data_IF_161172088308
#
_entry.id   IF_161172088308
#
_cell.length_a   1.000
_cell.length_b   1.000
_cell.length_c   1.000
_cell.angle_alpha   90.00
_cell.angle_beta   90.00
_cell.angle_gamma   90.00
#
_symmetry.space_group_name_H-M   'P 1'
#
loop_
_entity.id
_entity.type
_entity.pdbx_description
1 polymer ?
#
# COMPACT_ATOMS: atom_id res chain seq x y z
N UNK A 1 -9.16 -15.94 0.69
CA UNK A 1 -7.61 -16.27 0.02
C UNK A 1 -7.73 -17.14 -1.40
N UNK A 2 -7.63 -18.36 -1.08
CA UNK A 2 -7.93 -19.10 -2.35
C UNK A 2 -8.53 -18.40 -3.73
N UNK A 3 -10.09 -17.76 -3.48
CA UNK A 3 -10.21 -17.26 -4.69
C UNK A 3 -9.79 -16.20 -4.93
N UNK A 4 -9.69 -15.65 -4.35
CA UNK A 4 -8.06 -14.37 -4.81
C UNK A 4 -7.32 -14.09 -5.45
N UNK A 5 -6.21 -15.79 -5.22
CA UNK A 5 -5.53 -16.35 -5.31
C UNK A 5 -5.68 -16.94 -6.72
N UNK A 6 -6.94 -17.74 -7.10
CA UNK A 6 -7.75 -17.96 -8.79
C UNK A 6 -8.26 -17.25 -9.50
N UNK A 7 -8.40 -15.62 -9.30
CA UNK A 7 -9.13 -14.75 -9.70
C UNK A 7 -7.25 -13.68 -10.09
N UNK A 8 -6.56 -13.94 -8.99
CA UNK A 8 -4.79 -13.08 -9.80
C UNK A 8 -4.15 -14.17 -10.77
N UNK A 9 -4.66 -15.44 -10.25
CA UNK A 9 -3.58 -16.75 -11.57
C UNK A 9 -4.72 -16.32 -12.79
N UNK A 10 -5.80 -16.29 -13.10
CA UNK A 10 -6.91 -16.07 -14.18
C UNK A 10 -6.15 -14.79 -14.66
N UNK A 11 -6.23 -13.26 -14.33
CA UNK A 11 -5.44 -12.17 -14.88
C UNK A 11 -4.42 -12.30 -14.91
N UNK A 12 -3.51 -12.90 -14.26
CA UNK A 12 -2.47 -13.21 -14.70
C UNK A 12 -2.15 -13.67 -16.17
N UNK A 13 -2.63 -14.86 -16.24
CA UNK A 13 -3.22 -15.46 -17.02
C UNK A 13 -3.39 -14.74 -18.71
N UNK A 14 -4.27 -13.87 -18.39
CA UNK A 14 -5.12 -13.61 -19.58
C UNK A 14 -4.08 -12.35 -20.12
N UNK A 15 -3.65 -11.26 -19.31
CA UNK A 15 -2.92 -10.27 -19.71
C UNK A 15 -1.12 -10.87 -20.29
N UNK A 16 -0.62 -12.02 -19.31
CA UNK A 16 -0.02 -12.61 -20.29
C UNK A 16 0.04 -12.94 -22.05
N UNK A 17 -0.37 -13.71 -21.51
CA UNK A 17 -1.26 -14.11 -23.28
C UNK A 17 -1.43 -12.93 -24.59
N UNK A 18 -2.11 -12.04 -24.00
CA UNK A 18 -2.39 -10.36 -24.97
C UNK A 18 -0.59 -9.68 -25.01
N UNK A 19 0.19 -10.23 -24.25
CA UNK A 19 1.21 -9.23 -23.71
C UNK A 19 1.53 -8.48 -25.48
N UNK A 20 1.71 -9.25 -26.17
CA UNK A 20 2.63 -8.67 -27.51
C UNK A 20 0.96 -8.64 -28.58
N UNK A 21 -0.24 -8.29 -28.08
CA UNK A 21 -1.29 -7.92 -29.07
C UNK A 21 -1.79 -6.55 -28.47
N UNK A 22 -1.71 -5.44 -28.89
CA UNK A 22 -1.91 -3.95 -27.92
C UNK A 22 -3.41 -3.83 -28.59
N UNK A 23 -4.15 -4.45 -29.39
CA UNK A 23 -5.57 -4.44 -29.83
C UNK A 23 -6.31 -4.97 -28.59
N UNK A 24 -5.49 -6.38 -28.45
CA UNK A 24 -6.50 -7.00 -27.20
C UNK A 24 -6.38 -6.73 -25.94
N UNK A 25 -4.67 -6.34 -25.43
CA UNK A 25 -4.72 -5.91 -24.35
C UNK A 25 -5.38 -4.36 -23.81
N UNK A 26 -5.56 -3.67 -24.98
CA UNK A 26 -6.95 -2.51 -24.42
C UNK A 26 -8.26 -2.86 -24.07
N UNK A 27 -8.34 -4.01 -23.98
CA UNK A 27 -9.53 -4.67 -23.79
C UNK A 27 -9.70 -5.80 -22.54
N UNK A 28 -8.52 -6.47 -22.43
CA UNK A 28 -8.19 -7.24 -21.64
C UNK A 28 -7.96 -6.05 -19.90
N UNK A 29 -7.44 -5.40 -20.16
CA UNK A 29 -6.46 -4.54 -19.21
C UNK A 29 -7.78 -3.83 -18.37
N UNK A 30 -8.65 -3.46 -18.64
CA UNK A 30 -10.09 -2.77 -18.11
C UNK A 30 -10.87 -4.09 -17.77
N UNK A 31 -11.02 -4.98 -18.89
CA UNK A 31 -12.01 -6.33 -18.20
C UNK A 31 -10.89 -6.95 -16.88
N UNK A 32 -9.85 -6.52 -16.77
CA UNK A 32 -9.12 -7.12 -15.59
C UNK A 32 -9.41 -6.18 -14.26
N UNK A 33 -9.67 -4.94 -14.50
CA UNK A 33 -10.00 -4.06 -13.53
C UNK A 33 -11.35 -4.03 -13.32
N UNK A 34 -12.09 -4.75 -14.02
CA UNK A 34 -13.38 -4.92 -13.19
C UNK A 34 -13.60 -6.05 -12.70
N UNK A 35 -13.68 -7.21 -13.45
CA UNK A 35 -12.92 -8.37 -12.34
C UNK A 35 -12.36 -8.16 -11.06
N UNK A 36 -11.71 -7.49 -10.78
CA UNK A 36 -10.83 -7.17 -9.84
C UNK A 36 -12.29 -6.08 -8.78
N UNK A 37 -12.70 -5.00 -8.94
CA UNK A 37 -13.48 -4.26 -8.68
C UNK A 37 -14.73 -4.85 -8.33
N UNK A 38 -15.29 -5.79 -9.04
CA UNK A 38 -15.91 -6.91 -8.57
C UNK A 38 -15.84 -7.93 -7.34
N UNK A 39 -15.40 -8.02 -7.62
CA UNK A 39 -14.76 -8.97 -6.34
C UNK A 39 -13.97 -8.61 -4.94
N UNK A 40 -13.92 -7.17 -4.88
CA UNK A 40 -13.93 -6.35 -3.73
C UNK A 40 -14.76 -5.73 -3.36
N UNK A 41 -15.80 -4.90 -4.27
CA UNK A 41 -16.51 -4.39 -3.93
C UNK A 41 -17.95 -5.19 -3.19
N UNK A 42 -17.94 -6.30 -4.17
CA UNK A 42 -18.85 -7.06 -3.38
C UNK A 42 -18.97 -7.88 -2.02
N UNK A 43 -17.50 -7.73 -1.44
CA UNK A 43 -16.85 -8.33 -0.31
C UNK A 43 -18.11 -7.72 0.78
N UNK A 44 -18.14 -8.89 1.73
CA UNK A 44 -18.70 -8.98 3.05
C UNK A 44 -18.15 -9.70 4.02
N UNK A 45 -17.94 -8.60 5.42
CA UNK A 45 -17.13 -9.44 6.40
C UNK A 45 -15.86 -9.90 5.89
N UNK A 46 -15.38 -9.25 4.88
CA UNK A 46 -13.68 -9.73 4.23
C UNK A 46 -12.88 -8.46 4.41
N UNK A 47 -11.71 -8.83 5.44
CA UNK A 47 -11.12 -7.82 5.81
C UNK A 47 -11.28 -7.53 7.18
N UNK A 48 -9.92 -7.35 8.21
CA UNK A 48 -9.64 -7.45 9.03
C UNK A 48 -10.17 -6.06 9.66
N UNK A 49 -10.59 -4.81 9.71
CA UNK A 49 -11.13 -3.66 9.95
C UNK A 49 -12.55 -3.41 9.72
N UNK A 50 -13.16 -4.46 8.54
CA UNK A 50 -14.44 -3.91 7.79
C UNK A 50 -15.36 -3.76 9.12
N UNK A 51 -15.44 -4.81 10.22
CA UNK A 51 -16.32 -4.84 11.39
C UNK A 51 -16.25 -3.42 12.24
N UNK A 52 -14.79 -2.68 11.91
CA UNK A 52 -14.70 -1.78 12.76
C UNK A 52 -15.30 -0.29 12.18
N UNK A 53 -15.07 -0.59 10.92
CA UNK A 53 -15.51 0.64 9.84
C UNK A 53 -17.18 0.76 9.79
N UNK A 54 -17.91 -0.64 9.88
CA UNK A 54 -19.05 -0.74 10.28
C UNK A 54 -19.65 0.05 11.39
N UNK A 55 -19.21 -0.56 12.42
CA UNK A 55 -19.88 -0.22 13.64
C UNK A 55 -19.51 1.52 13.94
N UNK A 56 -18.62 1.95 13.21
CA UNK A 56 -18.45 3.57 13.06
C UNK A 56 -19.60 3.96 12.44
N UNK A 57 -19.93 3.50 11.20
CA UNK A 57 -21.05 3.63 10.16
C UNK A 57 -22.32 3.71 10.59
N UNK A 58 -22.81 2.71 11.30
CA UNK A 58 -23.68 2.64 12.25
C UNK A 58 -24.03 3.57 13.61
N UNK A 59 -23.44 3.93 14.25
CA UNK A 59 -23.01 4.48 15.28
C UNK A 59 -23.31 5.81 14.90
N UNK A 60 -23.04 6.26 14.12
CA UNK A 60 -23.53 7.98 13.25
C UNK A 60 -22.31 8.26 14.21
N UNK A 61 -21.35 7.99 15.04
CA UNK A 61 -20.69 9.28 15.86
C UNK A 61 -19.02 8.70 16.09
N UNK A 62 -18.23 9.17 16.00
CA UNK A 62 -16.93 8.68 16.57
C UNK A 62 -17.26 8.50 17.62
N UNK A 63 -16.47 7.31 17.89
CA UNK A 63 -17.12 6.12 19.19
C UNK A 63 -16.32 6.99 20.29
N UNK A 64 -16.93 7.72 21.29
CA UNK A 64 -16.28 8.58 22.37
C UNK A 64 -15.73 7.58 22.85
N UNK A 65 -13.92 8.21 22.98
CA UNK A 65 -13.12 7.63 23.97
C UNK A 65 -11.64 7.26 22.69
N UNK A 66 -12.09 7.44 21.24
CA UNK A 66 -11.33 6.98 20.07
C UNK A 66 -10.53 8.19 19.52
N UNK A 67 -9.82 8.71 20.33
CA UNK A 67 -9.48 10.13 19.59
C UNK A 67 -8.40 10.00 18.39
N UNK A 68 -8.20 8.70 17.72
CA UNK A 68 -7.94 8.42 16.60
C UNK A 68 -8.52 8.79 15.47
N UNK A 69 -9.67 9.14 15.55
CA UNK A 69 -10.81 9.82 14.72
C UNK A 69 -10.40 11.12 14.39
N UNK A 70 -10.85 12.01 15.52
CA UNK A 70 -10.53 13.48 15.28
C UNK A 70 -10.37 14.22 14.27
N UNK A 71 -9.15 13.72 13.62
CA UNK A 71 -8.70 14.14 12.31
C UNK A 71 -8.62 13.95 11.24
N UNK A 72 -9.92 12.64 10.70
CA UNK A 72 -9.87 12.09 9.75
C UNK A 72 -11.13 12.21 9.20
N UNK A 73 -11.82 13.43 9.52
CA UNK A 73 -13.04 14.02 9.00
C UNK A 73 -13.78 13.83 7.40
N UNK A 74 -12.71 13.96 6.57
CA UNK A 74 -13.42 13.60 5.40
C UNK A 74 -13.76 12.40 4.94
N UNK A 75 -13.00 11.00 5.31
CA UNK A 75 -12.86 9.78 5.70
C UNK A 75 -14.50 9.67 6.46
N UNK A 76 -14.79 10.11 7.61
CA UNK A 76 -16.06 9.70 8.19
C UNK A 76 -17.26 10.34 7.31
N UNK A 77 -16.82 11.54 7.08
CA UNK A 77 -17.95 12.55 6.22
C UNK A 77 -18.92 11.57 5.02
N UNK A 78 -17.33 11.04 3.97
CA UNK A 78 -17.31 10.57 2.76
C UNK A 78 -18.32 9.64 3.37
N UNK A 79 -17.91 8.70 4.74
CA UNK A 79 -18.65 6.93 4.75
C UNK A 79 -20.40 7.42 5.37
N UNK A 80 -20.28 8.60 6.21
CA UNK A 80 -21.87 8.96 6.14
C UNK A 80 -22.90 9.36 5.08
N UNK A 81 -22.22 9.78 4.00
CA UNK A 81 -23.04 9.89 2.57
C UNK A 81 -23.71 8.58 2.60
N UNK A 82 -23.43 7.84 2.85
CA UNK A 82 -24.02 6.07 2.27
C UNK A 82 -25.49 5.80 3.25
N UNK A 83 -26.40 5.13 2.70
CA UNK A 83 -27.44 4.63 3.58
C UNK A 83 -27.51 3.79 4.27
N UNK A 84 -26.17 2.77 3.32
CA UNK A 84 -26.09 1.48 3.89
C UNK A 84 -24.60 1.23 3.79
N UNK A 85 -23.92 0.44 4.72
CA UNK A 85 -22.52 0.50 4.97
C UNK A 85 -21.86 -0.21 3.43
N UNK A 86 -22.41 -1.19 3.13
CA UNK A 86 -22.53 -1.89 1.74
C UNK A 86 -22.09 -1.13 0.67
N UNK A 87 -22.96 0.02 0.58
CA UNK A 87 -22.88 0.79 -0.43
C UNK A 87 -21.70 1.74 -0.66
N UNK A 88 -21.06 2.52 0.79
CA UNK A 88 -20.01 3.03 0.64
C UNK A 88 -18.75 1.52 0.51
N UNK A 89 -19.08 0.91 0.95
CA UNK A 89 -17.64 -0.26 0.60
C UNK A 89 -17.98 -0.37 -1.24
N UNK A 90 -18.64 -0.16 -1.83
CA UNK A 90 -18.95 -0.76 -3.36
C UNK A 90 -18.27 0.63 -3.90
N UNK A 91 -18.42 1.93 -3.36
CA UNK A 91 -18.00 2.96 -3.69
C UNK A 91 -16.25 3.19 -3.57
N UNK A 92 -15.97 3.14 -2.25
CA UNK A 92 -14.65 2.96 -1.92
C UNK A 92 -14.01 2.26 -2.84
N UNK A 93 -14.79 1.04 -3.21
CA UNK A 93 -13.75 0.39 -4.02
C UNK A 93 -13.64 0.27 -5.43
N UNK A 94 -14.83 1.03 -6.20
CA UNK A 94 -15.08 1.93 -7.51
C UNK A 94 -13.59 2.83 -7.51
N UNK A 95 -13.58 3.82 -6.35
CA UNK A 95 -12.72 5.13 -6.39
C UNK A 95 -11.47 4.38 -6.84
N UNK A 96 -10.67 3.83 -5.88
CA UNK A 96 -9.32 2.98 -5.93
C UNK A 96 -9.16 2.20 -7.04
N UNK A 97 -10.19 1.43 -7.55
CA UNK A 97 -9.50 0.58 -8.80
C UNK A 97 -9.83 1.30 -10.27
N UNK A 98 -10.14 2.39 -9.91
CA UNK A 98 -10.25 3.86 -11.03
C UNK A 98 -9.23 3.89 -11.01
N UNK A 99 -8.56 4.48 -10.13
CA UNK A 99 -7.14 5.94 -9.74
C UNK A 99 -6.28 4.88 -10.16
N UNK A 100 -6.14 3.30 -9.40
CA UNK A 100 -5.30 2.44 -9.81
C UNK A 100 -5.16 2.24 -11.63
N UNK A 101 -6.45 1.44 -12.17
CA UNK A 101 -6.32 1.40 -13.04
C UNK A 101 -5.47 2.83 -14.33
N UNK A 102 -5.99 3.74 -13.78
CA UNK A 102 -5.85 5.59 -14.33
C UNK A 102 -3.89 5.35 -14.55
N UNK A 103 -3.17 5.12 -13.22
CA UNK A 103 -1.82 4.85 -13.11
C UNK A 103 -1.35 3.98 -13.93
N UNK A 104 -1.96 2.99 -13.55
CA UNK A 104 -1.31 1.29 -14.48
C UNK A 104 -1.41 1.46 -16.12
N UNK A 105 -2.76 2.35 -16.63
CA UNK A 105 -2.44 1.93 -18.34
C UNK A 105 -1.86 2.95 -18.51
N UNK A 106 -1.37 4.33 -17.52
CA UNK A 106 -0.59 5.85 -17.93
C UNK A 106 0.77 5.52 -17.95
N UNK A 107 1.60 4.36 -16.97
CA UNK A 107 2.78 4.34 -16.10
C UNK A 107 3.54 3.26 -16.54
N UNK A 108 2.41 1.58 -17.36
CA UNK A 108 2.75 0.70 -17.63
C UNK A 108 2.92 0.26 -18.39
N UNK A 109 3.88 0.16 -19.17
CA UNK A 109 3.97 -0.69 -20.40
C UNK A 109 2.92 -1.94 -20.60
N UNK A 110 2.45 -2.42 -21.50
CA UNK A 110 1.46 -3.37 -22.00
C UNK A 110 2.06 -4.62 -21.57
N UNK A 111 3.46 -4.75 -22.12
CA UNK A 111 3.81 -5.74 -21.93
C UNK A 111 3.99 -6.50 -20.65
N UNK A 112 4.17 -5.22 -19.40
CA UNK A 112 4.11 -5.28 -17.98
C UNK A 112 3.00 -6.03 -17.34
N UNK A 113 1.99 -5.62 -17.85
CA UNK A 113 0.67 -5.60 -16.93
C UNK A 113 0.64 -7.01 -16.15
N UNK A 114 0.94 -8.10 -16.75
CA UNK A 114 1.09 -9.56 -16.30
C UNK A 114 1.62 -8.96 -14.74
N UNK A 115 2.55 -8.52 -14.96
CA UNK A 115 3.76 -8.51 -13.87
C UNK A 115 3.02 -7.31 -12.75
N UNK A 116 2.80 -6.58 -13.05
CA UNK A 116 2.06 -5.22 -12.55
C UNK A 116 0.83 -6.05 -11.31
N UNK A 117 -0.22 -6.56 -12.17
CA UNK A 117 -1.28 -7.59 -11.39
C UNK A 117 -0.67 -8.38 -10.56
N UNK A 118 0.57 -9.47 -11.12
CA UNK A 118 0.96 -10.22 -9.98
C UNK A 118 1.64 -9.39 -9.00
N UNK A 119 2.59 -8.36 -8.85
CA UNK A 119 3.23 -8.08 -7.76
C UNK A 119 1.92 -7.53 -6.73
N UNK A 120 0.96 -6.60 -7.37
CA UNK A 120 -0.52 -5.99 -6.75
C UNK A 120 -1.08 -6.96 -6.04
N UNK A 121 -1.46 -7.82 -6.67
CA UNK A 121 -2.39 -8.77 -5.99
C UNK A 121 -1.41 -9.72 -4.71
N UNK A 122 -0.12 -10.17 -4.79
CA UNK A 122 0.44 -11.15 -4.15
C UNK A 122 1.28 -10.43 -2.93
N UNK A 123 1.48 -8.79 -3.49
CA UNK A 123 1.51 -8.25 -2.35
C UNK A 123 1.01 -7.82 -0.86
N UNK A 124 1.09 -8.20 -0.35
CA UNK A 124 -0.59 -8.28 1.15
C UNK A 124 -0.04 -6.75 1.29
N UNK A 125 0.77 -5.98 1.30
CA UNK A 125 0.54 -4.85 2.17
C UNK A 125 -0.39 -3.90 0.73
N UNK A 126 -0.44 -4.10 -0.35
CA UNK A 126 -1.41 -3.65 -1.56
C UNK A 126 -2.67 -4.15 -1.47
N UNK A 127 -3.02 -5.55 -1.83
CA UNK A 127 -4.13 -6.09 -1.76
C UNK A 127 -4.86 -6.48 -0.93
N UNK A 128 -4.08 -6.44 0.46
CA UNK A 128 -5.33 -6.66 1.67
C UNK A 128 -5.48 -5.43 2.40
N UNK A 129 -4.19 -5.13 2.74
CA UNK A 129 -4.13 -3.02 3.28
C UNK A 129 -5.26 -2.81 2.70
N UNK A 130 -5.67 -2.65 1.07
CA UNK A 130 -6.74 -1.82 0.74
C UNK A 130 -8.01 -2.34 0.66
N UNK A 131 -7.98 -3.76 1.02
CA UNK A 131 -9.46 -4.24 2.08
C UNK A 131 -9.28 -3.69 3.72
N UNK A 132 -8.77 -3.76 4.02
CA UNK A 132 -8.41 -2.86 5.46
C UNK A 132 -8.50 -2.09 6.54
N UNK A 133 -7.43 -1.48 5.71
CA UNK A 133 -6.75 0.40 5.85
C UNK A 133 -7.76 0.97 5.03
N UNK A 134 -9.27 0.82 4.78
CA UNK A 134 -10.03 2.24 4.25
C UNK A 134 -9.80 3.43 4.01
N UNK A 135 -9.33 3.91 5.77
CA UNK A 135 -8.99 5.31 5.38
C UNK A 135 -7.25 5.22 4.69
N UNK A 136 -6.60 4.74 4.80
CA UNK A 136 -5.37 4.48 3.97
C UNK A 136 -4.88 4.84 2.32
N UNK A 137 -6.10 4.00 2.44
CA UNK A 137 -6.19 3.74 0.97
C UNK A 137 -7.04 4.53 0.10
N UNK A 138 -8.16 5.39 0.82
CA UNK A 138 -8.29 6.25 0.07
C UNK A 138 -7.09 7.83 0.69
N UNK A 139 -6.71 7.77 0.87
CA UNK A 139 -5.81 8.87 1.40
C UNK A 139 -4.91 8.56 0.06
N UNK A 140 -4.16 7.33 0.26
CA UNK A 140 -3.30 6.80 -1.17
C UNK A 140 -3.92 7.50 -2.44
N UNK A 141 -5.10 7.24 -2.71
CA UNK A 141 -5.92 7.93 -4.06
C UNK A 141 -5.80 8.98 -4.36
N UNK A 142 -5.80 9.58 -3.38
CA UNK A 142 -5.74 11.23 -3.51
C UNK A 142 -4.46 11.61 -3.53
N UNK A 143 -3.15 11.19 -3.37
CA UNK A 143 -1.82 10.96 -2.75
C UNK A 143 -1.31 11.13 -4.54
N UNK A 144 -1.89 9.51 -5.00
CA UNK A 144 -1.35 8.96 -6.34
C UNK A 144 -1.87 10.24 -7.53
N UNK A 145 -2.72 10.24 -7.29
CA UNK A 145 -3.65 11.27 -8.69
C UNK A 145 -2.48 12.39 -8.37
N UNK A 146 -2.40 13.35 -6.49
CA UNK A 146 -1.74 14.85 -6.56
C UNK A 146 -0.29 14.31 -7.41
N UNK A 147 0.68 13.53 -6.83
CA UNK A 147 2.15 12.88 -7.84
C UNK A 147 1.59 12.90 -9.22
N UNK A 148 1.08 12.08 -9.27
CA UNK A 148 1.32 12.31 -11.44
C UNK A 148 0.74 13.38 -11.88
N UNK A 149 -0.72 14.02 -11.28
CA UNK A 149 -0.74 15.44 -12.32
C UNK A 149 -0.42 16.49 -11.77
N UNK A 150 0.03 17.03 -10.53
CA UNK A 150 1.01 17.98 -9.85
C UNK A 150 2.42 18.03 -9.87
N UNK A 151 2.65 16.73 -8.93
CA UNK A 151 3.90 17.04 -8.55
C UNK A 151 4.96 16.34 -9.99
N UNK A 152 4.87 15.27 -10.52
CA UNK A 152 5.66 14.45 -11.83
C UNK A 152 5.42 15.63 -12.87
N UNK A 153 4.33 15.65 -13.24
CA UNK A 153 3.84 16.65 -14.64
C UNK A 153 4.39 18.39 -14.42
N UNK A 154 3.80 18.45 -13.29
CA UNK A 154 3.95 20.14 -13.77
C UNK A 154 4.94 20.85 -12.38
N UNK A 155 5.47 20.17 -11.77
CA UNK A 155 6.14 20.82 -10.69
C UNK A 155 5.61 21.35 -10.18
N UNK A 156 3.89 21.57 -9.77
CA UNK A 156 3.43 23.02 -9.29
C UNK A 156 3.23 22.10 -7.70
N UNK A 157 4.39 23.16 -6.79
CA UNK A 157 4.52 23.03 -5.25
C UNK A 157 3.13 23.32 -4.19
N UNK A 158 2.14 24.32 -5.03
CA UNK A 158 1.34 24.80 -3.92
C UNK A 158 0.31 23.87 -4.14
N UNK A 159 -0.47 23.12 -5.51
CA UNK A 159 -1.79 22.57 -5.38
C UNK A 159 -1.38 21.50 -5.03
N UNK A 160 0.23 20.49 -5.18
CA UNK A 160 0.50 19.64 -4.91
C UNK A 160 0.43 19.22 -2.76
N UNK A 161 1.17 20.31 -2.21
CA UNK A 161 0.69 20.92 -0.92
C UNK A 161 -0.61 20.86 -0.07
N UNK A 162 -1.43 21.64 -0.87
CA UNK A 162 -2.79 21.50 -0.82
C UNK A 162 -3.71 19.88 -0.89
N UNK A 163 -3.28 19.60 -1.84
CA UNK A 163 -4.14 18.45 -1.71
C UNK A 163 -3.09 17.01 -0.65
N UNK A 164 -2.35 17.27 -0.71
CA UNK A 164 -1.79 16.43 0.43
C UNK A 164 -2.66 16.87 1.78
N UNK A 165 -2.54 17.83 2.05
CA UNK A 165 -3.74 18.55 3.15
C UNK A 165 -4.91 17.68 3.46
N UNK A 166 -5.70 17.77 2.41
CA UNK A 166 -7.01 17.30 1.82
C UNK A 166 -6.53 15.49 1.94
N UNK A 167 -5.42 15.01 1.52
CA UNK A 167 -5.29 13.71 1.62
C UNK A 167 -5.14 13.12 3.06
N UNK A 168 -4.57 14.26 3.86
CA UNK A 168 -4.23 14.15 5.48
C UNK A 168 -6.07 14.07 6.26
N UNK A 169 -6.89 15.29 6.07
CA UNK A 169 -7.89 14.49 6.29
C UNK A 169 -8.63 13.20 6.29
N UNK A 170 -8.52 12.50 4.99
CA UNK A 170 -9.22 11.05 5.13
C UNK A 170 -7.98 10.00 6.22
N UNK A 171 -6.28 10.50 5.81
CA UNK A 171 -5.92 9.85 6.77
C UNK A 171 -4.63 10.16 6.99
N UNK A 172 -4.11 10.79 8.25
CA UNK A 172 -3.16 11.97 9.14
C UNK A 172 -1.75 11.52 8.76
N UNK A 173 -1.62 10.51 8.40
CA UNK A 173 -0.08 9.98 8.05
C UNK A 173 0.03 10.40 6.71
N UNK A 174 -0.80 10.66 5.74
CA UNK A 174 -0.44 11.43 4.39
C UNK A 174 0.00 12.60 4.25
N UNK A 175 0.06 13.67 5.08
CA UNK A 175 0.77 14.79 5.40
C UNK A 175 2.18 14.39 5.81
N UNK A 176 2.93 13.33 5.90
CA UNK A 176 4.49 13.27 6.25
C UNK A 176 4.48 13.83 4.45
N UNK A 177 3.88 13.03 3.76
CA UNK A 177 4.43 13.28 1.96
C UNK A 177 4.28 14.84 2.03
N UNK A 178 4.08 15.48 2.54
CA UNK A 178 4.69 17.20 2.40
C UNK A 178 6.06 17.13 1.72
N UNK A 179 6.43 16.82 2.84
CA UNK A 179 8.29 16.78 2.91
C UNK A 179 8.80 16.57 1.48
N UNK A 180 8.28 15.82 0.39
CA UNK A 180 8.21 15.34 -0.64
C UNK A 180 9.09 15.76 -1.65
N UNK A 181 8.54 17.00 -2.16
CA UNK A 181 9.18 18.16 -3.05
C UNK A 181 10.64 18.73 -2.28
N UNK A 182 11.54 18.55 -1.03
CA UNK A 182 12.28 19.07 -0.49
C UNK A 182 13.27 18.10 0.00
N UNK A 183 12.98 16.64 -0.10
CA UNK A 183 13.58 15.58 -0.14
C UNK A 183 13.94 15.10 -1.23
N UNK A 184 12.87 14.69 -2.54
CA UNK A 184 13.52 14.72 -3.74
C UNK A 184 14.57 15.79 -4.43
N UNK A 185 14.54 17.17 -3.78
CA UNK A 185 15.64 18.11 -4.31
C UNK A 185 16.69 17.72 -3.46
N UNK A 186 17.05 17.54 -2.38
CA UNK A 186 17.99 17.05 -1.84
C UNK A 186 18.33 15.95 -2.15
N UNK A 187 17.76 15.02 -2.88
CA UNK A 187 18.68 13.47 -3.38
C UNK A 187 18.60 13.97 -4.61
N UNK A 188 18.39 14.79 -5.39
CA UNK A 188 19.04 15.06 -6.98
C UNK A 188 20.30 15.63 -7.51
N UNK A 189 20.77 16.00 -6.32
CA UNK A 189 22.46 16.09 -5.68
C UNK A 189 23.01 15.54 -5.92
N UNK A 190 22.74 14.14 -5.07
CA UNK A 190 23.37 13.29 -5.34
C UNK A 190 23.48 12.08 -5.86
N UNK A 191 24.60 11.57 -6.38
CA UNK A 191 24.77 10.25 -7.42
C UNK A 191 24.36 8.97 -7.01
N UNK A 192 23.69 8.47 -7.85
CA UNK A 192 22.41 7.16 -7.92
C UNK A 192 23.80 6.16 -7.11
N UNK A 193 24.94 6.27 -6.74
CA UNK A 193 25.66 4.91 -6.07
C UNK A 193 25.34 5.72 -4.71
N UNK A 194 26.44 6.77 -3.96
CA UNK A 194 26.21 6.95 -3.21
C UNK A 194 24.53 7.28 -2.20
N UNK A 195 23.70 7.70 -3.72
CA UNK A 195 21.98 7.79 -3.03
C UNK A 195 22.03 6.08 -2.50
N UNK A 196 21.99 5.13 -3.18
CA UNK A 196 21.43 4.13 -2.72
C UNK A 196 22.20 3.30 -1.66
N UNK A 197 23.47 3.86 -1.51
CA UNK A 197 24.22 3.32 -0.10
C UNK A 197 23.77 3.94 1.16
N UNK A 198 23.29 5.19 0.94
CA UNK A 198 22.42 5.78 1.98
C UNK A 198 21.22 4.73 2.19
N UNK A 199 20.47 4.36 1.41
CA UNK A 199 19.48 3.85 1.37
C UNK A 199 19.73 2.45 2.10
N UNK A 200 20.79 1.72 1.60
CA UNK A 200 21.34 0.57 2.62
C UNK A 200 21.78 0.85 3.92
N UNK A 201 22.36 2.02 4.42
CA UNK A 201 23.07 2.40 5.84
C UNK A 201 21.43 2.61 6.49
N UNK A 202 20.57 3.36 5.53
CA UNK A 202 18.75 4.09 6.36
C UNK A 202 18.05 2.49 7.10
N UNK A 203 17.77 1.58 6.22
CA UNK A 203 17.80 0.20 6.35
C UNK A 203 18.47 -0.59 7.49
N UNK A 204 19.69 0.02 7.61
CA UNK A 204 20.41 -0.82 8.89
C UNK A 204 19.99 -0.21 9.97
N UNK A 205 20.50 0.91 9.94
CA UNK A 205 19.97 2.04 10.99
C UNK A 205 18.19 1.49 11.71
N UNK A 206 17.72 1.43 10.89
CA UNK A 206 16.14 1.83 10.89
C UNK A 206 15.88 0.04 11.78
N UNK A 207 16.77 -1.22 11.34
CA UNK A 207 17.00 -2.00 11.99
C UNK A 207 17.15 -2.47 13.54
N UNK A 208 17.87 -1.55 13.51
CA UNK A 208 19.13 -1.78 14.85
C UNK A 208 18.42 -0.65 15.98
N UNK A 209 17.73 0.53 15.27
CA UNK A 209 17.46 2.06 16.17
C UNK A 209 16.32 2.29 16.28
N UNK A 210 15.65 1.47 15.33
CA UNK A 210 13.85 1.58 15.42
C UNK A 210 13.06 2.33 16.33
N UNK A 211 13.30 1.63 17.31
CA UNK A 211 12.62 1.94 18.62
C UNK A 211 13.33 3.20 19.30
N UNK A 212 14.78 3.26 19.19
CA UNK A 212 15.04 4.99 19.66
C UNK A 212 14.50 6.26 18.74
N UNK A 213 14.99 6.00 17.35
CA UNK A 213 14.61 7.07 16.52
C UNK A 213 12.84 6.92 16.95
N UNK A 214 12.13 5.89 17.42
CA UNK A 214 10.84 6.30 17.45
C UNK A 214 10.25 7.20 18.92
N UNK A 215 11.14 6.60 19.45
CA UNK A 215 11.06 7.39 20.76
C UNK A 215 11.56 8.94 20.52
N UNK A 216 12.21 9.13 19.90
CA UNK A 216 13.39 10.70 19.31
C UNK A 216 11.91 11.09 18.92
N UNK A 217 11.28 10.77 17.68
CA UNK A 217 10.49 11.70 16.85
C UNK A 217 9.25 11.73 17.97
N UNK A 218 8.48 10.39 18.82
CA UNK A 218 7.40 11.09 19.72
C UNK A 218 7.74 12.28 20.75
N UNK A 219 8.71 12.32 21.44
CA UNK A 219 9.06 13.15 22.46
C UNK A 219 8.94 14.87 21.65
N UNK A 220 8.87 14.94 20.49
CA UNK A 220 8.58 16.57 19.63
C UNK A 220 6.98 16.83 19.84
N UNK A 221 6.37 16.24 20.58
CA UNK A 221 4.76 16.37 20.58
C UNK A 221 4.27 15.55 21.78
N UNK A 222 4.08 16.10 22.63
CA UNK A 222 2.64 15.71 23.82
C UNK A 222 1.81 14.78 23.18
N UNK A 223 0.96 15.46 22.33
CA UNK A 223 0.13 14.84 21.99
C UNK A 223 0.54 13.53 20.64
N UNK A 224 1.51 13.70 19.94
CA UNK A 224 2.10 12.13 19.48
C UNK A 224 2.14 11.31 20.53
N UNK A 225 2.92 11.58 21.58
CA UNK A 225 3.04 10.25 23.07
C UNK A 225 2.19 10.03 23.08
N UNK A 226 0.75 10.90 23.53
CA UNK A 226 -0.56 10.29 24.00
C UNK A 226 -0.88 9.40 22.92
N UNK A 227 -0.44 9.73 21.36
CA UNK A 227 -1.87 8.78 20.26
C UNK A 227 -1.09 7.33 20.11
N UNK A 228 0.18 7.91 20.44
CA UNK A 228 1.40 6.78 19.52
C UNK A 228 2.37 6.42 20.95
N UNK A 229 2.55 6.72 21.68
CA UNK A 229 3.69 6.02 22.97
C UNK A 229 3.02 4.25 23.11
N UNK A 230 1.75 4.12 23.58
CA UNK A 230 1.50 3.17 23.61
C UNK A 230 2.51 1.92 22.96
N UNK A 231 2.92 2.09 21.72
CA UNK A 231 3.71 1.57 20.52
C UNK A 231 5.16 1.17 20.89
N UNK A 232 5.37 1.77 21.81
CA UNK A 232 6.85 2.03 23.15
C UNK A 232 7.08 0.58 23.26
N UNK A 233 6.18 0.55 24.09
CA UNK A 233 5.76 -0.38 25.38
C UNK A 233 5.05 -2.33 24.80
N UNK A 234 4.80 -2.10 23.66
CA UNK A 234 4.69 -3.49 22.87
C UNK A 234 6.30 -4.15 22.60
N UNK A 235 6.56 -4.66 22.81
CA UNK A 235 7.62 -5.61 22.44
C UNK A 235 7.42 -6.09 21.07
N UNK A 236 7.50 -5.70 20.32
CA UNK A 236 7.31 -5.77 18.61
C UNK A 236 8.62 -6.08 17.94
N UNK A 237 8.78 -7.46 18.70
CA UNK A 237 10.36 -7.90 18.47
C UNK A 237 10.37 -8.28 16.89
N UNK A 238 8.64 -8.55 16.52
CA UNK A 238 8.62 -9.29 14.97
C UNK A 238 8.88 -8.97 13.80
N UNK A 239 9.72 -7.70 13.90
CA UNK A 239 10.19 -6.26 13.12
C UNK A 239 11.79 -6.81 12.71
N UNK A 240 12.12 -7.05 13.86
CA UNK A 240 13.52 -6.98 14.08
C UNK A 240 14.11 -8.96 14.12
N UNK A 241 13.44 -9.70 13.87
CA UNK A 241 13.79 -11.10 13.14
C UNK A 241 14.73 -10.86 12.41
N UNK A 242 15.86 -11.92 12.26
CA UNK A 242 16.64 -12.06 11.26
C UNK A 242 16.01 -12.64 9.82
N UNK A 243 15.00 -13.65 10.17
CA UNK A 243 14.37 -13.67 8.84
C UNK A 243 13.44 -12.10 8.08
N UNK A 244 12.70 -11.43 9.09
CA UNK A 244 12.56 -9.79 8.68
C UNK A 244 13.46 -9.22 7.80
N UNK A 245 14.33 -8.85 8.38
CA UNK A 245 15.62 -8.70 7.63
C UNK A 245 16.32 -9.26 6.50
N UNK A 246 16.45 -10.40 6.43
CA UNK A 246 16.55 -11.34 5.26
C UNK A 246 15.90 -11.36 3.61
N UNK A 247 14.06 -11.13 4.55
CA UNK A 247 13.23 -10.91 3.54
C UNK A 247 13.05 -9.68 2.81
N UNK A 248 13.58 -8.83 3.44
CA UNK A 248 13.52 -7.17 2.92
C UNK A 248 14.95 -6.60 2.35
N UNK A 249 15.97 -7.60 2.62
CA UNK A 249 17.31 -7.63 1.36
C UNK A 249 16.87 -7.70 0.37
N UNK A 250 16.07 -8.99 -0.02
CA UNK A 250 15.62 -9.18 -1.18
C UNK A 250 15.27 -8.01 -2.41
N UNK A 251 14.62 -6.77 -1.27
CA UNK A 251 13.89 -5.65 -1.91
C UNK A 251 14.92 -4.79 -2.21
N UNK A 252 16.48 -4.82 -2.18
CA UNK A 252 17.33 -3.83 -2.33
C UNK A 252 17.94 -4.16 -3.83
N UNK A 253 17.80 -5.34 -4.54
CA UNK A 253 18.35 -5.85 -5.29
C UNK A 253 16.96 -5.02 -7.09
N UNK A 254 16.40 -5.30 -6.89
CA UNK A 254 15.40 -3.76 -7.78
C UNK A 254 15.39 -2.04 -7.25
N UNK A 255 15.50 -2.06 -5.93
CA UNK A 255 16.13 -0.25 -5.54
C UNK A 255 17.45 -0.59 -6.53
N UNK A 256 18.29 -1.05 -6.56
CA UNK A 256 19.80 -0.12 -7.29
C UNK A 256 19.59 -0.51 -8.56
N UNK A 257 18.14 -0.78 -9.11
CA UNK A 257 18.27 -0.83 -10.60
C UNK A 257 17.55 0.27 -10.61
N UNK A 258 16.50 0.70 -10.21
CA UNK A 258 15.85 1.57 -10.26
C UNK A 258 16.71 3.64 -9.99
N UNK A 259 17.82 2.93 -8.72
CA UNK A 259 18.81 4.40 -8.04
C UNK A 259 19.36 4.64 -9.32
N UNK A 260 19.74 3.48 -10.11
CA UNK A 260 20.83 3.82 -11.59
C UNK A 260 20.04 4.16 -12.44
N UNK A 261 19.02 3.84 -12.61
CA UNK A 261 17.61 4.47 -13.85
C UNK A 261 17.52 5.88 -13.41
N UNK A 262 17.82 6.96 -12.35
CA UNK A 262 17.69 8.15 -11.98
C UNK A 262 15.99 8.41 -11.46
N UNK A 263 15.08 7.53 -11.34
CA UNK A 263 14.09 8.09 -10.67
C UNK A 263 14.16 8.50 -9.32
N UNK A 264 14.86 9.72 -9.08
CA UNK A 264 15.09 10.26 -7.74
C UNK A 264 13.67 10.52 -7.55
N UNK A 265 12.39 10.79 -7.63
CA UNK A 265 11.25 11.05 -6.86
C UNK A 265 10.94 10.08 -6.51
N UNK A 266 11.03 8.49 -6.68
CA UNK A 266 10.74 7.39 -6.31
C UNK A 266 11.48 7.08 -4.87
N UNK A 267 13.11 7.39 -5.23
CA UNK A 267 14.01 7.39 -3.84
C UNK A 267 13.85 7.75 -2.71
N UNK A 268 13.25 9.20 -3.09
CA UNK A 268 13.12 10.40 -2.25
C UNK A 268 11.49 9.56 -1.21
N UNK A 269 10.29 8.84 -1.94
CA UNK A 269 8.99 8.05 -1.45
C UNK A 269 9.70 7.45 -0.53
N UNK A 270 10.95 6.17 -1.03
CA UNK A 270 11.41 5.40 -0.42
C UNK A 270 12.22 6.15 1.00
N UNK A 271 13.05 7.08 0.68
CA UNK A 271 13.57 7.33 1.96
C UNK A 271 12.75 7.83 3.13
N UNK A 272 11.71 8.05 2.68
CA UNK A 272 10.30 8.42 3.63
C UNK A 272 9.83 7.48 4.18
N UNK A 273 9.56 6.36 3.05
CA UNK A 273 9.35 5.09 4.35
C UNK A 273 10.42 4.09 5.04
N UNK A 274 11.64 3.91 4.25
CA UNK A 274 12.15 3.68 5.76
C UNK A 274 12.56 4.39 7.00
N UNK A 275 12.82 5.69 6.69
CA UNK A 275 12.28 6.25 8.25
C UNK A 275 11.10 6.30 8.87
N UNK A 276 9.75 5.97 7.95
CA UNK A 276 8.19 5.73 8.52
C UNK A 276 8.58 4.37 9.30
N UNK A 277 9.11 3.61 8.23
CA UNK A 277 9.09 1.73 8.67
C UNK A 277 9.74 1.44 9.70
N UNK A 278 10.70 2.22 10.35
CA UNK A 278 11.10 2.14 12.27
C UNK A 278 10.10 2.54 12.45
N UNK A 279 9.04 3.06 12.36
CA UNK A 279 8.04 4.38 13.56
C UNK A 279 6.83 2.56 13.15
N UNK A 280 6.87 1.23 12.99
CA UNK A 280 6.02 1.04 12.77
C UNK A 280 4.95 1.05 11.97
N UNK A 281 4.81 2.30 11.47
CA UNK A 281 3.88 3.21 10.06
C UNK A 281 4.02 2.38 8.83
N UNK A 282 4.76 1.25 8.31
CA UNK A 282 5.39 0.88 7.50
C UNK A 282 3.84 0.20 6.35
N UNK A 283 3.01 -0.52 7.62
CA UNK A 283 1.77 -0.55 6.91
C UNK A 283 0.75 0.14 5.86
N UNK A 284 0.68 1.44 6.87
CA UNK A 284 0.27 2.86 6.24
C UNK A 284 0.61 3.23 5.10
N UNK A 285 1.77 3.63 5.49
CA UNK A 285 2.45 4.55 4.24
C UNK A 285 2.89 3.17 3.00
N UNK A 286 3.41 2.33 3.28
CA UNK A 286 3.54 1.01 2.63
C UNK A 286 2.43 1.36 0.69
N UNK A 287 1.47 1.58 0.88
CA UNK A 287 0.00 1.34 0.19
C UNK A 287 0.71 2.29 -1.13
N UNK A 288 0.84 3.35 -0.41
CA UNK A 288 1.87 4.66 -1.91
C UNK A 288 2.96 4.42 -1.86
N UNK A 289 3.54 4.13 -1.35
CA UNK A 289 4.71 3.54 -2.21
C UNK A 289 4.77 2.85 -2.74
N UNK A 290 4.65 1.28 -2.54
CA UNK A 290 4.46 0.41 -3.54
C UNK A 290 4.19 0.28 -5.03
N UNK A 291 3.48 0.98 -4.63
CA UNK A 291 2.50 1.28 -6.29
C UNK A 291 3.62 2.27 -7.11
N UNK A 292 4.01 2.91 -6.44
CA UNK A 292 5.19 4.05 -7.51
C UNK A 292 6.31 3.08 -7.44
N UNK A 293 6.75 1.75 -6.76
CA UNK A 293 7.49 1.38 -6.88
C UNK A 293 7.77 0.25 -8.16
N UNK A 294 6.05 -0.08 -8.33
CA UNK A 294 5.81 -1.25 -9.76
C UNK A 294 5.75 -0.34 -10.67
N UNK A 295 5.20 0.68 -10.40
CA UNK A 295 5.55 2.19 -11.50
C UNK A 295 7.02 1.94 -12.10
N UNK A 296 7.99 2.13 -11.11
CA UNK A 296 9.51 2.93 -11.40
C UNK A 296 9.87 1.05 -12.19
N UNK A 297 9.68 -0.09 -11.98
CA UNK A 297 10.13 -1.36 -12.12
C UNK A 297 9.67 -1.48 -13.77
N UNK A 298 8.34 -0.71 -14.08
CA UNK A 298 7.83 -0.77 -15.20
C UNK A 298 8.74 -0.33 -16.22
N UNK A 299 9.27 0.69 -15.93
CA UNK A 299 9.89 1.81 -16.24
C UNK A 299 11.69 1.63 -16.45
N UNK A 300 11.73 0.80 -15.65
CA UNK A 300 13.19 0.38 -15.04
C UNK A 300 13.63 -0.98 -16.05
N UNK A 301 12.33 -2.39 -16.03
CA UNK A 301 12.75 -3.52 -16.46
C UNK A 301 13.19 -2.98 -18.32
N UNK A 302 12.35 -2.17 -18.83
CA UNK A 302 12.52 -2.45 -20.63
C UNK A 302 13.97 -1.71 -20.52
N UNK A 303 14.95 -1.30 -19.30
CA UNK A 303 16.01 -0.64 -19.92
C UNK A 303 17.66 -1.72 -19.53
N UNK A 304 16.85 -3.02 -18.85
CA UNK A 304 17.65 -3.70 -18.08
C UNK A 304 17.64 -4.81 -19.20
N UNK A 305 19.28 -5.18 -19.62
CA UNK A 305 19.85 -6.24 -20.02
C UNK A 305 19.09 -8.14 -19.61
N UNK A 306 19.30 -9.35 -19.81
CA UNK A 306 18.36 -10.39 -19.15
C UNK A 306 19.51 -10.75 -18.06
N UNK A 307 20.50 -10.60 -17.96
CA UNK A 307 20.85 -11.40 -16.67
C UNK A 307 20.77 -10.24 -15.53
N UNK A 308 20.73 -8.67 -15.54
CA UNK A 308 20.42 -7.29 -15.11
C UNK A 308 18.52 -7.62 -14.73
N UNK A 309 17.57 -8.07 -15.58
CA UNK A 309 16.72 -8.49 -15.44
C UNK A 309 16.46 -9.72 -14.21
N UNK A 310 17.25 -10.96 -14.52
CA UNK A 310 17.15 -12.06 -13.18
C UNK A 310 17.45 -11.45 -12.38
N UNK A 311 18.60 -10.90 -11.85
CA UNK A 311 19.08 -10.21 -10.74
C UNK A 311 18.06 -8.89 -10.14
N UNK A 312 17.10 -8.26 -10.70
CA UNK A 312 15.95 -7.27 -10.28
C UNK A 312 14.98 -8.50 -9.70
N UNK A 313 14.63 -9.36 -10.82
CA UNK A 313 13.23 -10.00 -10.57
C UNK A 313 13.27 -11.24 -9.81
N UNK A 314 14.17 -11.88 -9.99
CA UNK A 314 14.00 -13.22 -8.57
C UNK A 314 14.14 -12.68 -7.49
N UNK A 315 15.06 -11.90 -6.88
CA UNK A 315 14.96 -11.30 -5.66
C UNK A 315 13.12 -10.82 -4.92
N UNK A 316 13.01 -9.91 -5.73
CA UNK A 316 11.85 -9.71 -5.87
C UNK A 316 10.47 -10.65 -5.70
N UNK A 317 10.68 -11.85 -6.59
CA UNK A 317 9.62 -13.00 -6.93
C UNK A 317 10.02 -12.93 -5.47
N UNK A 318 11.32 -13.79 -4.94
CA UNK A 318 11.19 -14.57 -3.85
C UNK A 318 11.11 -13.67 -2.44
N UNK A 319 11.13 -12.21 -2.31
CA UNK A 319 10.25 -11.73 -1.08
C UNK A 319 8.78 -11.61 -1.66
N UNK A 320 8.48 -11.73 -2.49
CA UNK A 320 6.61 -11.33 -2.64
C UNK A 320 6.23 -12.78 -2.22
N UNK A 321 6.69 -14.21 -2.33
CA UNK A 321 6.50 -15.45 -2.51
C UNK A 321 6.50 -15.72 -0.48
N UNK A 322 7.70 -15.30 -0.51
CA UNK A 322 7.73 -15.53 1.21
C UNK A 322 6.87 -14.82 1.94
N UNK A 323 6.59 -13.25 1.75
CA UNK A 323 5.51 -12.19 2.00
C UNK A 323 4.05 -13.28 2.44
N UNK A 324 3.80 -13.85 0.89
CA UNK A 324 2.34 -14.34 1.18
C UNK A 324 2.56 -15.57 1.48
N UNK A 325 3.23 -16.51 1.71
CA UNK A 325 3.57 -17.54 2.58
C UNK A 325 3.36 -17.33 4.11
N UNK A 326 4.29 -16.50 4.66
CA UNK A 326 4.33 -16.16 6.08
C UNK A 326 2.79 -15.21 6.40
N UNK A 327 2.18 -14.80 5.69
CA UNK A 327 1.02 -13.91 5.95
C UNK A 327 0.11 -15.03 5.64
N UNK A 328 0.01 -16.22 5.02
CA UNK A 328 -1.35 -17.48 5.47
C UNK A 328 -0.54 -17.88 6.61
N UNK A 329 0.51 -18.55 6.38
CA UNK A 329 1.29 -18.89 7.74
C UNK A 329 0.33 -18.32 9.26
N UNK A 330 0.40 -16.97 9.33
CA UNK A 330 -0.26 -16.26 10.55
C UNK A 330 -1.98 -16.29 10.61
N UNK A 331 -1.76 -16.18 9.30
CA UNK A 331 -3.81 -15.98 9.28
C UNK A 331 -4.01 -17.06 9.82
N UNK A 332 -3.82 -18.21 9.66
CA UNK A 332 -3.95 -19.51 9.72
C UNK A 332 -3.38 -20.01 11.04
N UNK A 333 -2.78 -19.41 11.37
CA UNK A 333 -2.39 -19.38 13.34
C UNK A 333 -3.41 -18.74 14.02
N UNK A 334 -3.80 -17.06 13.68
CA UNK A 334 -4.91 -16.05 14.16
C UNK A 334 -6.06 -16.98 14.26
N UNK A 335 -6.34 -17.74 12.94
CA UNK A 335 -7.72 -18.54 13.02
C UNK A 335 -8.41 -19.64 13.98
N UNK A 336 -6.53 -20.71 13.84
CA UNK A 336 -7.14 -21.42 15.58
C UNK A 336 -6.95 -21.15 16.46
N UNK A 337 -6.38 -19.51 16.82
CA UNK A 337 -6.48 -19.20 18.24
C UNK A 337 -7.62 -18.15 18.61
N UNK A 338 -8.62 -17.85 17.80
CA UNK A 338 -9.23 -16.67 18.14
C UNK A 338 -10.71 -17.46 18.27
N UNK A 339 -10.93 -17.42 19.30
CA UNK A 339 -12.90 -17.39 19.34
C UNK A 339 -13.42 -17.03 18.06
N UNK A 340 -14.76 -17.49 17.76
CA UNK A 340 -15.16 -16.95 16.18
C UNK A 340 -15.68 -15.30 16.82
N UNK A 341 -15.29 -14.62 18.22
CA UNK A 341 -15.34 -13.61 18.13
C UNK A 341 -14.26 -12.56 17.73
N UNK A 342 -13.44 -12.26 17.23
CA UNK A 342 -12.45 -12.41 16.80
C UNK A 342 -12.46 -12.35 15.75
N UNK A 343 -12.65 -11.02 14.54
CA UNK A 343 -11.90 -10.51 13.50
C UNK A 343 -11.04 -10.61 12.81
N UNK A 344 -9.92 -11.24 13.25
CA UNK A 344 -8.88 -11.36 12.76
C UNK A 344 -8.98 -12.50 11.67
N UNK A 345 -9.84 -13.88 11.84
CA UNK A 345 -10.24 -15.14 10.67
C UNK A 345 -10.86 -14.24 8.92
N UNK A 346 -11.36 -12.84 8.71
CA UNK A 346 -11.79 -12.23 8.21
C UNK A 346 -11.25 -12.99 6.82
N UNK A 347 -10.22 -13.23 6.14
CA UNK A 347 -9.42 -13.44 4.98
C UNK A 347 -9.84 -14.69 4.45
N UNK A 348 -9.61 -15.40 5.42
CA UNK A 348 -9.65 -17.13 5.04
C UNK A 348 -10.78 -17.78 4.19
N UNK A 349 -12.25 -16.93 4.70
CA UNK A 349 -13.45 -17.11 3.90
C UNK A 349 -14.14 -15.95 3.47
N UNK A 350 -14.15 -15.66 1.45
CA UNK A 350 -14.78 -14.71 0.80
C UNK A 350 -16.24 -14.78 1.17
N UNK A 351 -16.69 -14.23 1.37
CA UNK A 351 -18.29 -13.94 1.66
C UNK A 351 -18.77 -12.46 0.78
N UNK A 352 -19.86 -12.91 -0.08
CA UNK A 352 -20.46 -11.15 -0.51
C UNK A 352 -21.31 -10.70 -0.04
N UNK A 353 -21.78 -9.72 -0.30
CA UNK A 353 -23.32 -9.43 0.19
C UNK A 353 -24.56 -10.09 -0.19
N UNK A 354 -24.27 -11.35 -1.43
CA UNK A 354 -25.60 -12.14 -1.36
C UNK A 354 -25.35 -13.26 -0.76
N UNK A 355 -24.58 -13.46 0.09
CA UNK A 355 -24.43 -14.06 1.48
C UNK A 355 -24.74 -13.96 2.81
N UNK A 356 -25.00 -12.85 2.64
CA UNK A 356 -25.61 -11.97 3.72
C UNK A 356 -27.37 -12.13 3.82
N UNK A 357 -27.21 -13.54 4.76
CA UNK A 357 -29.09 -13.56 5.16
C UNK A 357 -30.13 -12.39 5.93
N UNK A 358 -28.81 -11.43 6.49
CA UNK A 358 -29.22 -10.22 7.12
C UNK A 358 -28.40 -9.09 6.83
N UNK A 359 -28.74 -8.37 5.84
CA UNK A 359 -28.19 -6.98 5.49
C UNK A 359 -29.18 -6.23 6.35
N UNK A 360 -28.78 -5.09 7.01
CA UNK A 360 -29.06 -3.93 8.09
C UNK A 360 -28.93 -2.96 7.23
#
# INVERSE_FOLDING_TARGET
MWYQLLLCLFIIGMLWYVKDDGKKTKFVLPFSFILITLFFALRYEYGNDYWHYYLRWDSGRLVEGDNRGTGETLFYGFMQLFDKYYKFVIVHTLLFCSVLYYLVKRHVAPQYYALFFFMFMSMATMSYNMMSAMRSTMAACVLWLNIDLFYIRKRMWLPYSLLVIISGFFHTSALVFIILPFVDRGLSIIKPKPLFALLVIGMIVNVFYARQVYAIVLNFSDTMMETYGGYLDIDKTGGATFFGMLNRSFMLFPYYYICMNKEIWILAMFIITIICFGLDLDGRFSIVLYLFVIIALGDTIPTLNSNQKIYCLAPLFVYIVYNHIYLFYKMQLLYNYTDLNNFDGCFLFYKTIFDAQYLP
#
